data_IF_397729320895
#
_entry.id   IF_397729320895
#
_cell.length_a   1.000
_cell.length_b   1.000
_cell.length_c   1.000
_cell.angle_alpha   90.00
_cell.angle_beta   90.00
_cell.angle_gamma   90.00
#
_symmetry.space_group_name_H-M   'P 1'
#
loop_
_entity.id
_entity.type
_entity.pdbx_description
1 polymer ?
#
# COMPACT_ATOMS: atom_id res chain seq x y z
N UNK A 1 11.27 -13.21 -4.25
CA UNK A 1 11.02 -15.04 -4.15
C UNK A 1 9.60 -15.05 -4.79
N UNK A 2 9.92 -16.29 -5.68
CA UNK A 2 7.88 -16.71 -5.74
C UNK A 2 7.70 -17.71 -4.88
N UNK A 3 7.47 -17.67 -3.54
CA UNK A 3 6.93 -18.20 -2.55
C UNK A 3 5.43 -19.10 -2.88
N UNK A 4 4.58 -18.39 -3.69
CA UNK A 4 3.43 -18.87 -3.90
C UNK A 4 2.97 -19.60 -5.42
N UNK A 5 4.11 -19.82 -6.03
CA UNK A 5 4.19 -20.71 -7.66
C UNK A 5 5.19 -19.53 -8.72
N UNK A 6 5.37 -20.01 -9.61
CA UNK A 6 5.73 -19.42 -10.62
C UNK A 6 5.09 -19.04 -12.06
N UNK A 7 3.87 -19.62 -11.77
CA UNK A 7 3.07 -19.08 -12.84
C UNK A 7 2.66 -17.36 -13.38
N UNK A 8 1.95 -17.25 -14.23
CA UNK A 8 2.36 -15.49 -14.28
C UNK A 8 1.24 -14.89 -13.64
N UNK A 9 0.22 -15.72 -12.82
CA UNK A 9 -1.01 -15.29 -12.03
C UNK A 9 -0.62 -15.42 -10.71
N UNK A 10 0.83 -15.87 -10.26
CA UNK A 10 0.78 -15.74 -8.60
C UNK A 10 2.10 -14.48 -8.37
N UNK A 11 1.74 -13.45 -7.49
CA UNK A 11 2.26 -13.14 -6.86
C UNK A 11 4.02 -13.20 -6.65
N UNK A 12 4.59 -12.55 -6.57
CA UNK A 12 5.95 -12.68 -5.88
C UNK A 12 6.17 -11.62 -5.08
N UNK A 13 7.58 -11.66 -4.04
CA UNK A 13 7.67 -10.66 -2.91
C UNK A 13 9.03 -10.36 -3.40
N UNK A 14 8.84 -8.65 -2.81
CA UNK A 14 10.19 -7.99 -3.02
C UNK A 14 10.94 -8.75 -1.36
N UNK A 15 12.19 -9.00 -1.68
CA UNK A 15 12.96 -9.52 -0.23
C UNK A 15 13.24 -8.02 0.59
N UNK A 16 12.13 -7.28 1.05
CA UNK A 16 12.02 -6.13 1.63
C UNK A 16 12.56 -6.65 3.53
N UNK A 17 13.56 -6.19 3.76
CA UNK A 17 14.29 -6.58 5.61
C UNK A 17 14.55 -7.84 5.57
N UNK A 18 14.99 -8.26 4.83
CA UNK A 18 15.18 -9.62 4.55
C UNK A 18 14.23 -11.03 4.54
N UNK A 19 13.13 -10.70 4.47
CA UNK A 19 11.84 -11.30 4.64
C UNK A 19 11.86 -12.50 3.65
N UNK A 20 12.64 -12.35 2.61
CA UNK A 20 12.55 -13.50 1.76
C UNK A 20 13.72 -14.85 2.48
N UNK A 21 14.47 -14.41 2.89
CA UNK A 21 16.11 -15.32 3.56
C UNK A 21 15.30 -15.49 5.15
N UNK A 22 14.41 -14.80 5.89
CA UNK A 22 13.95 -15.24 7.15
C UNK A 22 12.68 -15.79 7.30
N UNK A 23 12.13 -16.13 5.65
CA UNK A 23 10.37 -16.50 6.15
C UNK A 23 10.07 -17.62 5.09
N UNK A 24 10.91 -17.16 4.13
CA UNK A 24 10.72 -18.27 2.53
C UNK A 24 11.67 -18.60 1.77
N UNK A 25 12.72 -19.56 2.96
CA UNK A 25 14.38 -19.54 2.53
C UNK A 25 14.18 -20.64 1.40
N UNK A 26 13.05 -21.34 1.39
CA UNK A 26 13.12 -22.17 -0.41
C UNK A 26 12.53 -21.84 -1.23
N UNK A 27 11.97 -20.94 -1.37
CA UNK A 27 11.11 -20.40 -2.14
C UNK A 27 11.97 -19.61 -3.18
N UNK A 28 11.65 -20.03 -4.98
CA UNK A 28 12.30 -20.00 -5.69
C UNK A 28 12.57 -18.10 -6.07
N UNK A 29 13.98 -18.25 -6.56
CA UNK A 29 14.29 -16.46 -6.68
C UNK A 29 13.78 -15.88 -8.07
N UNK A 30 13.58 -15.10 -8.26
CA UNK A 30 13.26 -14.35 -9.21
C UNK A 30 13.53 -12.52 -9.47
N UNK A 31 13.93 -12.10 -10.73
CA UNK A 31 14.25 -10.79 -10.69
C UNK A 31 12.77 -10.20 -10.62
N UNK A 32 12.47 -8.64 -10.14
CA UNK A 32 11.57 -8.32 -9.64
C UNK A 32 11.81 -6.13 -10.10
N UNK A 33 11.11 -6.33 -10.76
CA UNK A 33 10.80 -4.38 -11.19
C UNK A 33 9.70 -3.51 -10.82
N UNK A 34 9.83 -2.93 -10.00
CA UNK A 34 8.64 -2.56 -9.39
C UNK A 34 8.40 -1.09 -9.38
N UNK A 35 7.48 -0.07 -9.31
CA UNK A 35 7.62 1.53 -9.11
C UNK A 35 8.04 1.88 -7.93
N UNK A 36 8.78 2.56 -7.90
CA UNK A 36 9.61 3.28 -6.42
C UNK A 36 8.65 4.02 -5.53
N UNK A 37 7.37 4.35 -6.48
CA UNK A 37 6.51 5.75 -5.96
C UNK A 37 5.78 5.24 -4.84
N UNK A 38 5.43 3.49 -4.85
CA UNK A 38 4.58 2.53 -4.03
C UNK A 38 4.91 1.99 -2.92
N UNK A 39 6.28 2.01 -2.54
CA UNK A 39 7.13 1.74 -1.27
C UNK A 39 6.31 2.30 -0.12
N UNK A 40 6.16 3.80 -0.48
CA UNK A 40 5.77 5.07 0.98
C UNK A 40 4.63 5.81 0.26
N UNK A 41 3.29 5.79 1.28
CA UNK A 41 2.39 6.18 1.30
C UNK A 41 2.54 7.95 1.33
N UNK A 42 1.60 8.70 0.55
CA UNK A 42 1.69 10.15 1.42
C UNK A 42 1.51 10.66 2.31
N UNK A 43 2.13 10.88 3.52
CA UNK A 43 2.10 11.40 4.89
C UNK A 43 0.64 12.25 4.55
N UNK A 44 -0.14 11.61 5.78
CA UNK A 44 -1.44 12.97 6.06
C UNK A 44 -1.25 13.46 7.82
N UNK A 45 -1.47 14.53 7.57
CA UNK A 45 -1.11 15.25 9.25
C UNK A 45 -2.85 15.12 9.89
N UNK A 46 -2.42 15.77 10.86
CA UNK A 46 -3.89 15.98 11.38
C UNK A 46 -4.87 17.04 10.98
N UNK A 47 -6.66 17.37 11.42
CA UNK A 47 -7.03 17.92 11.40
C UNK A 47 -6.98 18.10 9.48
N UNK A 48 -7.54 16.51 8.67
CA UNK A 48 -7.65 17.02 7.17
C UNK A 48 -9.12 15.91 7.09
N UNK A 49 -9.53 16.51 5.79
CA UNK A 49 -10.67 15.78 5.34
C UNK A 49 -10.29 15.88 3.42
N UNK A 50 -9.56 14.64 3.01
CA UNK A 50 -9.85 14.47 2.28
C UNK A 50 -10.77 13.77 1.23
N UNK A 51 -11.60 14.55 0.68
CA UNK A 51 -12.96 14.33 -0.09
C UNK A 51 -13.06 13.97 -1.78
N UNK A 52 -13.64 12.86 -2.51
CA UNK A 52 -13.31 12.50 -3.60
C UNK A 52 -14.87 13.55 -4.39
N UNK A 53 -14.81 14.05 -5.61
CA UNK A 53 -16.12 14.45 -6.11
C UNK A 53 -16.45 13.44 -7.13
N UNK A 54 -18.16 13.15 -6.72
CA UNK A 54 -18.46 12.11 -7.89
C UNK A 54 -17.59 10.40 -7.96
N UNK A 55 -17.40 10.25 -9.05
CA UNK A 55 -16.30 9.05 -9.28
C UNK A 55 -14.94 9.68 -10.00
N UNK A 56 -14.59 10.55 -9.35
CA UNK A 56 -13.28 10.93 -10.22
C UNK A 56 -12.10 11.30 -9.29
N UNK A 57 -12.40 11.25 -8.09
CA UNK A 57 -11.36 11.08 -6.92
C UNK A 57 -10.15 9.42 -7.08
N UNK A 58 -9.45 9.79 -7.46
CA UNK A 58 -8.72 8.27 -7.81
C UNK A 58 -7.13 9.01 -7.51
N UNK A 59 -6.56 8.35 -6.91
CA UNK A 59 -4.95 8.09 -6.14
C UNK A 59 -4.19 7.02 -6.94
N UNK A 60 -3.29 6.80 -8.02
CA UNK A 60 -2.62 5.65 -8.48
C UNK A 60 -1.35 5.61 -7.99
N UNK A 61 -1.07 4.45 -7.98
CA UNK A 61 0.53 3.68 -7.74
C UNK A 61 0.93 4.47 -6.19
N UNK A 62 0.19 4.70 -5.51
CA UNK A 62 1.12 5.15 -4.49
C UNK A 62 -0.29 4.98 -3.17
N UNK A 63 0.10 4.81 -1.74
CA UNK A 63 -1.25 4.67 -0.84
C UNK A 63 -0.76 6.30 0.02
N UNK A 64 -1.96 6.30 1.38
CA UNK A 64 -1.97 7.34 2.16
C UNK A 64 -1.35 6.46 3.66
N UNK A 65 -0.84 7.27 4.48
CA UNK A 65 0.07 7.22 5.69
C UNK A 65 0.05 8.32 6.62
N UNK A 66 -0.87 7.83 7.57
CA UNK A 66 -1.81 8.51 8.76
C UNK A 66 -0.94 7.94 9.99
N UNK A 67 -0.09 8.43 10.18
CA UNK A 67 1.21 7.96 11.34
C UNK A 67 1.38 8.85 12.58
N UNK A 68 2.37 8.42 13.34
CA UNK A 68 2.80 9.60 14.36
C UNK A 68 2.13 10.74 15.21
N UNK A 69 1.12 9.89 15.68
CA UNK A 69 0.06 10.31 16.35
C UNK A 69 -0.85 11.21 15.98
N UNK A 70 -0.59 11.37 14.89
CA UNK A 70 -1.73 12.59 13.74
C UNK A 70 -3.36 11.91 14.13
N UNK A 71 -4.29 12.80 14.56
CA UNK A 71 -5.63 12.88 14.95
C UNK A 71 -6.53 13.20 13.85
N UNK A 72 -7.96 13.05 14.14
CA UNK A 72 -8.96 13.69 13.29
C UNK A 72 -8.94 13.46 11.81
N UNK A 73 -8.95 12.64 11.43
CA UNK A 73 -8.42 12.63 9.99
C UNK A 73 -9.73 11.85 9.47
N UNK A 74 -10.19 12.50 8.05
CA UNK A 74 -11.70 12.05 7.43
C UNK A 74 -10.78 12.04 5.57
N UNK A 75 -11.30 10.25 5.26
CA UNK A 75 -10.96 10.31 3.95
C UNK A 75 -12.33 9.41 3.19
N UNK A 76 -13.09 10.34 2.52
CA UNK A 76 -14.10 9.60 1.66
C UNK A 76 -14.17 9.68 0.45
N UNK A 77 -15.01 9.19 -0.27
CA UNK A 77 -15.32 8.99 -1.80
C UNK A 77 -13.98 9.22 -2.69
N UNK A 78 -12.68 7.84 -2.37
CA UNK A 78 -11.87 8.39 -3.38
C UNK A 78 -11.50 6.49 -3.50
N UNK A 79 -11.08 6.73 -4.70
CA UNK A 79 -10.63 5.72 -4.96
C UNK A 79 -8.76 5.35 -5.02
N UNK A 80 -8.19 4.23 -4.45
CA UNK A 80 -6.51 4.33 -4.08
C UNK A 80 -6.53 2.68 -4.84
N UNK A 81 -5.62 3.31 -5.69
CA UNK A 81 -5.04 1.57 -6.63
C UNK A 81 -3.85 1.49 -7.31
N UNK A 82 -3.60 0.58 -8.13
CA UNK A 82 -2.76 0.37 -9.28
C UNK A 82 -0.84 0.14 -8.17
N UNK A 83 -1.46 -0.30 -7.45
CA UNK A 83 -0.10 -0.36 -6.30
C UNK A 83 0.42 -1.33 -6.78
N UNK A 84 1.62 -1.68 -7.62
CA UNK A 84 2.69 -2.42 -7.67
C UNK A 84 1.59 -4.36 -8.00
N UNK A 85 0.34 -4.55 -8.31
CA UNK A 85 -0.27 -5.54 -7.94
C UNK A 85 0.68 -6.90 -7.97
N UNK A 86 1.82 -7.22 -8.55
CA UNK A 86 2.32 -8.19 -8.86
C UNK A 86 3.63 -8.38 -7.60
N UNK A 87 3.53 -7.46 -6.47
CA UNK A 87 4.53 -7.59 -5.98
C UNK A 87 4.11 -7.61 -4.62
N UNK A 88 3.94 -8.34 -3.58
CA UNK A 88 4.10 -8.33 -1.98
C UNK A 88 5.50 -7.75 -1.51
N UNK A 89 5.11 -6.78 -0.68
CA UNK A 89 5.40 -5.48 -0.28
C UNK A 89 5.88 -4.49 -1.06
N UNK A 90 5.28 -4.77 -2.53
CA UNK A 90 5.83 -3.43 -3.37
C UNK A 90 4.47 -2.00 -2.68
N UNK A 91 3.86 -2.20 -1.47
CA UNK A 91 3.39 -1.21 -1.21
C UNK A 91 1.65 -1.34 -0.56
N UNK A 92 0.92 -0.38 0.45
CA UNK A 92 -0.02 -0.25 1.00
C UNK A 92 -0.98 0.53 0.54
N UNK A 93 -1.85 0.49 0.46
CA UNK A 93 -3.19 1.17 -0.28
C UNK A 93 -3.28 2.53 0.97
N UNK A 94 -3.50 2.13 2.50
CA UNK A 94 -4.16 3.06 3.34
C UNK A 94 -3.27 2.42 4.63
N UNK A 95 -2.43 3.25 5.01
CA UNK A 95 -0.99 2.86 6.34
C UNK A 95 -2.04 3.48 7.30
N UNK A 96 -2.73 3.16 8.67
CA UNK A 96 -2.84 3.55 9.71
C UNK A 96 -1.97 3.01 11.08
N UNK A 97 -1.37 4.08 11.85
CA UNK A 97 -0.33 3.35 12.64
C UNK A 97 0.35 4.57 13.46
N UNK A 98 -0.39 4.42 15.10
CA UNK A 98 -0.29 4.52 15.94
C UNK A 98 -1.13 6.19 15.38
N UNK A 99 -2.69 6.42 15.29
CA UNK A 99 -3.52 7.66 15.18
C UNK A 99 -4.44 7.36 15.86
N UNK A 100 -5.74 8.38 16.17
CA UNK A 100 -6.87 8.35 16.58
C UNK A 100 -7.92 9.33 16.07
N UNK A 101 -9.26 9.12 16.10
CA UNK A 101 -10.32 9.66 14.97
C UNK A 101 -10.19 9.29 13.83
N UNK A 102 -10.12 8.48 13.01
CA UNK A 102 -9.52 7.95 11.82
C UNK A 102 -10.96 7.66 11.04
N UNK A 103 -11.52 8.47 10.37
CA UNK A 103 -13.03 8.09 9.24
C UNK A 103 -12.50 7.45 7.93
N UNK A 104 -12.56 6.51 7.48
CA UNK A 104 -12.46 5.82 6.16
C UNK A 104 -14.00 5.60 5.73
N UNK A 105 -14.60 6.46 4.90
CA UNK A 105 -15.62 5.80 4.17
C UNK A 105 -15.61 6.12 2.70
N UNK A 106 -16.69 5.09 1.97
CA UNK A 106 -16.59 5.27 0.43
C UNK A 106 -15.75 4.80 0.05
N UNK A 107 -14.71 4.22 0.41
CA UNK A 107 -13.12 4.10 -0.42
C UNK A 107 -13.58 2.86 -1.20
N UNK A 108 -12.53 2.88 -2.37
CA UNK A 108 -12.44 2.02 -3.67
C UNK A 108 -11.04 1.45 -3.12
#
# INVERSE_FOLDING_TARGET
LAPWGTASNCQVAINKDDWCTNYQPDAATTSVTYNKAGMLGITVGSNKSLIGEGTSGVIKGRGLRIVNGVENVIVQNIAVTDINPQYVWGGDAITINQADLVWLDHIT
#
